data_IF_671259542714
#
_entry.id   IF_671259542714
#
_cell.length_a   1.000
_cell.length_b   1.000
_cell.length_c   1.000
_cell.angle_alpha   90.00
_cell.angle_beta   90.00
_cell.angle_gamma   90.00
#
_symmetry.space_group_name_H-M   'P 1'
#
loop_
_entity.id
_entity.type
_entity.pdbx_description
1 polymer ?
#
# COMPACT_ATOMS: atom_id res chain seq x y z
N UNK A 1 -2.39 19.55 14.22
CA UNK A 1 -0.99 18.97 14.24
C UNK A 1 -1.55 17.93 13.13
N UNK A 2 -0.57 18.06 11.62
CA UNK A 2 -1.29 16.90 10.45
C UNK A 2 -0.86 15.36 11.11
N UNK A 3 -1.42 14.66 11.13
CA UNK A 3 -1.94 13.25 11.72
C UNK A 3 -0.67 12.23 11.19
N UNK A 4 0.31 12.45 11.51
CA UNK A 4 1.14 11.79 10.77
C UNK A 4 1.37 9.84 10.90
N UNK A 5 0.45 9.79 11.69
CA UNK A 5 0.46 8.57 12.13
C UNK A 5 0.04 7.34 11.22
N UNK A 6 -0.99 7.86 10.02
CA UNK A 6 -1.44 7.43 8.32
C UNK A 6 -0.13 7.43 7.65
N UNK A 7 0.69 7.92 7.64
CA UNK A 7 1.87 8.19 6.71
C UNK A 7 3.10 6.99 7.05
N UNK A 8 3.03 7.41 8.38
CA UNK A 8 4.52 6.79 8.87
C UNK A 8 4.06 5.08 9.21
N UNK A 9 2.24 4.65 9.10
CA UNK A 9 2.19 3.71 9.26
C UNK A 9 1.91 2.74 7.77
N UNK A 10 1.69 3.54 6.55
CA UNK A 10 1.75 3.24 5.58
C UNK A 10 3.15 2.20 5.18
N UNK A 11 4.39 2.99 5.39
CA UNK A 11 5.74 2.40 5.16
C UNK A 11 5.88 1.26 5.39
N UNK A 12 5.75 0.44 7.41
CA UNK A 12 5.90 -0.46 7.55
C UNK A 12 5.03 -1.66 7.28
N UNK A 13 3.84 -1.26 6.73
CA UNK A 13 2.34 -2.18 6.23
C UNK A 13 2.41 -2.62 5.37
N UNK A 14 2.70 -1.98 3.96
CA UNK A 14 2.90 -2.40 2.53
C UNK A 14 4.01 -3.35 2.34
N UNK A 15 5.11 -3.25 2.87
CA UNK A 15 5.76 -4.87 2.52
C UNK A 15 5.30 -6.12 3.37
N UNK A 16 4.73 -6.21 4.29
CA UNK A 16 4.30 -7.12 4.95
C UNK A 16 3.00 -7.52 4.28
N UNK A 17 2.30 -6.67 3.53
CA UNK A 17 0.89 -7.29 2.53
C UNK A 17 1.80 -7.74 1.81
N UNK A 18 2.78 -6.82 0.96
CA UNK A 18 3.50 -7.20 -0.08
C UNK A 18 3.45 -8.83 -0.92
N UNK A 19 4.22 -9.03 0.48
CA UNK A 19 4.85 -10.52 0.34
C UNK A 19 3.88 -11.32 -0.09
N UNK A 20 2.64 -11.49 0.10
CA UNK A 20 1.43 -11.85 -0.11
C UNK A 20 1.53 -12.60 -2.21
N UNK A 21 2.00 -11.87 -2.50
CA UNK A 21 1.71 -11.51 -4.35
C UNK A 21 3.50 -12.04 -4.76
N UNK A 22 4.31 -11.82 -3.95
CA UNK A 22 5.60 -11.99 -4.38
C UNK A 22 6.62 -13.14 -4.01
N UNK A 23 6.41 -13.90 -2.94
CA UNK A 23 6.72 -14.56 -2.66
C UNK A 23 6.88 -15.71 -3.59
N UNK A 24 7.54 -16.43 -3.67
CA UNK A 24 7.51 -17.73 -4.84
C UNK A 24 6.76 -19.09 -4.13
N UNK A 25 6.89 -18.85 -2.86
CA UNK A 25 5.95 -20.19 -1.89
C UNK A 25 4.39 -19.75 -2.51
N UNK A 26 4.08 -18.19 -2.19
CA UNK A 26 2.80 -17.75 -2.27
C UNK A 26 2.32 -18.25 -3.47
N UNK A 27 2.74 -17.65 -4.82
CA UNK A 27 3.18 -17.62 -6.15
C UNK A 27 2.35 -18.88 -6.28
N UNK A 28 3.11 -20.16 -6.30
CA UNK A 28 3.17 -21.38 -6.09
C UNK A 28 1.94 -22.14 -5.50
N UNK A 29 1.38 -21.76 -4.51
CA UNK A 29 0.22 -22.25 -3.94
C UNK A 29 -0.84 -21.33 -5.05
N UNK A 30 -0.98 -20.69 -5.45
CA UNK A 30 -2.06 -20.27 -6.47
C UNK A 30 -1.93 -20.74 -7.50
N UNK A 31 -0.76 -21.22 -7.78
CA UNK A 31 -1.02 -21.80 -8.90
C UNK A 31 -1.47 -23.35 -9.09
N UNK A 32 -0.79 -23.75 -7.93
CA UNK A 32 -1.52 -25.11 -7.39
C UNK A 32 -3.23 -25.31 -7.42
N UNK A 33 -3.38 -24.02 -7.09
CA UNK A 33 -5.30 -23.74 -6.65
C UNK A 33 -6.00 -23.42 -7.80
N UNK A 34 -5.22 -23.39 -9.42
CA UNK A 34 -5.91 -23.00 -10.54
C UNK A 34 -5.91 -21.33 -10.58
N UNK A 35 -5.36 -21.12 -10.16
CA UNK A 35 -5.31 -19.22 -9.96
C UNK A 35 -4.42 -18.91 -11.31
N UNK A 36 -5.01 -18.34 -12.30
CA UNK A 36 -4.18 -17.95 -13.51
C UNK A 36 -3.57 -16.50 -13.71
N UNK A 37 -2.53 -16.58 -13.75
CA UNK A 37 -1.53 -15.31 -14.10
C UNK A 37 -1.69 -14.33 -12.63
N UNK A 38 -0.52 -13.25 -12.45
CA UNK A 38 -0.52 -12.71 -11.47
C UNK A 38 -1.70 -11.84 -11.01
N UNK A 39 -2.75 -11.77 -11.33
CA UNK A 39 -4.03 -10.72 -11.03
C UNK A 39 -4.99 -12.26 -10.11
N UNK A 40 -5.06 -13.25 -10.51
CA UNK A 40 -5.89 -14.15 -9.99
C UNK A 40 -5.12 -14.73 -8.29
N UNK A 41 -3.77 -14.85 -8.64
CA UNK A 41 -2.91 -14.84 -7.45
C UNK A 41 -3.02 -13.62 -6.86
N UNK A 42 -2.62 -12.70 -6.82
CA UNK A 42 -3.43 -11.39 -6.72
C UNK A 42 -4.34 -11.06 -5.81
N UNK A 43 -5.53 -11.25 -6.04
CA UNK A 43 -6.84 -11.43 -5.48
C UNK A 43 -6.82 -12.79 -4.24
N UNK A 44 -6.77 -13.73 -4.94
CA UNK A 44 -6.96 -15.04 -3.54
C UNK A 44 -5.72 -15.25 -2.83
N UNK A 45 -4.60 -14.97 -2.91
CA UNK A 45 -3.51 -14.68 -1.84
C UNK A 45 -3.52 -13.82 -1.01
N UNK A 46 -4.75 -12.88 -0.86
CA UNK A 46 -5.02 -12.53 0.25
C UNK A 46 -5.37 -13.48 1.38
N UNK A 47 -4.97 -14.50 1.77
CA UNK A 47 -4.59 -15.00 2.28
C UNK A 47 -2.93 -15.40 2.43
N UNK A 48 -2.54 -15.27 4.16
CA UNK A 48 -1.26 -14.68 4.42
C UNK A 48 0.27 -15.60 4.07
N UNK A 49 1.33 -14.87 4.19
CA UNK A 49 2.83 -15.82 3.39
C UNK A 49 3.04 -16.56 5.05
N UNK A 50 2.94 -17.66 4.67
CA UNK A 50 4.11 -18.63 5.24
C UNK A 50 5.32 -18.88 4.71
N UNK A 51 6.58 -18.44 5.92
CA UNK A 51 7.78 -18.91 5.34
C UNK A 51 9.01 -18.12 5.41
N UNK A 52 8.98 -16.84 5.48
CA UNK A 52 9.68 -15.17 4.83
C UNK A 52 10.27 -15.52 6.65
N UNK A 53 9.31 -15.57 7.47
CA UNK A 53 10.07 -14.34 8.75
C UNK A 53 10.84 -15.58 10.02
N UNK A 54 10.72 -17.42 9.60
CA UNK A 54 11.23 -18.10 10.50
C UNK A 54 10.60 -17.82 11.97
N UNK A 55 11.76 -18.37 12.94
CA UNK A 55 11.15 -18.32 14.53
C UNK A 55 10.22 -16.67 14.68
N UNK A 56 10.48 -15.94 13.84
CA UNK A 56 9.78 -14.19 14.39
C UNK A 56 8.11 -14.17 14.18
N UNK A 57 7.60 -15.50 13.59
CA UNK A 57 6.23 -15.38 13.55
C UNK A 57 5.59 -16.29 15.27
N UNK A 58 6.62 -16.53 16.10
CA UNK A 58 6.11 -16.85 16.82
C UNK A 58 6.27 -16.50 18.31
N UNK A 59 7.13 -15.33 17.68
CA UNK A 59 8.30 -14.01 19.53
C UNK A 59 6.73 -13.44 19.72
N UNK A 60 6.87 -13.15 20.90
CA UNK A 60 6.03 -12.00 22.04
C UNK A 60 5.78 -10.27 21.26
N UNK A 61 7.29 -10.04 20.43
CA UNK A 61 7.19 -9.19 19.36
C UNK A 61 5.91 -9.02 18.40
N UNK A 62 5.96 -10.03 17.27
CA UNK A 62 4.92 -10.38 15.91
C UNK A 62 3.74 -10.20 17.19
N UNK A 63 3.41 -10.94 18.60
CA UNK A 63 2.25 -11.05 18.78
C UNK A 63 1.79 -9.49 19.61
N UNK A 64 2.61 -8.92 19.99
CA UNK A 64 2.25 -7.29 20.48
C UNK A 64 2.20 -6.81 19.09
N UNK A 65 2.54 -6.76 18.32
CA UNK A 65 2.29 -5.63 17.06
C UNK A 65 1.32 -6.47 16.30
N UNK A 66 0.66 -7.49 16.60
CA UNK A 66 -0.65 -8.18 15.60
C UNK A 66 -1.43 -7.84 16.78
N UNK A 67 -2.13 -7.29 18.27
CA UNK A 67 -2.43 -7.26 18.53
C UNK A 67 -3.06 -5.62 18.67
N UNK A 68 -1.71 -5.12 19.16
CA UNK A 68 -1.91 -3.58 18.40
C UNK A 68 -2.83 -3.28 16.88
N UNK A 69 -2.11 -3.80 16.01
CA UNK A 69 -2.83 -3.92 14.87
C UNK A 69 -3.79 -4.02 14.51
N UNK A 70 -4.82 -5.12 15.36
CA UNK A 70 -5.70 -5.34 15.62
C UNK A 70 -6.95 -4.96 16.18
N UNK A 71 -6.15 -3.74 16.72
CA UNK A 71 -6.86 -3.00 17.66
C UNK A 71 -7.83 -1.81 16.95
N UNK A 72 -6.61 -1.30 15.75
CA UNK A 72 -7.00 -0.65 14.31
C UNK A 72 -8.12 -1.28 13.60
N UNK A 73 -7.50 -2.31 12.74
CA UNK A 73 -8.23 -2.89 11.83
C UNK A 73 -9.94 -3.12 11.37
N UNK A 74 -10.43 -3.67 12.78
CA UNK A 74 -11.89 -3.94 13.07
C UNK A 74 -12.55 -2.94 12.96
N UNK A 75 -12.11 -1.70 13.16
CA UNK A 75 -12.70 -0.45 13.33
C UNK A 75 -12.25 0.86 12.55
N UNK A 76 -11.82 0.30 11.75
CA UNK A 76 -11.98 1.07 10.08
C UNK A 76 -12.86 1.25 9.37
N UNK A 77 -13.61 2.42 9.26
CA UNK A 77 -14.85 2.54 8.70
C UNK A 77 -14.42 2.27 7.40
N UNK A 78 -15.60 1.37 6.62
CA UNK A 78 -15.78 0.86 5.89
C UNK A 78 -16.54 1.40 4.39
N UNK A 79 -17.56 2.29 4.63
CA UNK A 79 -18.55 2.87 3.67
C UNK A 79 -17.70 3.45 2.77
N UNK A 80 -17.72 2.87 1.79
CA UNK A 80 -17.35 3.44 0.37
C UNK A 80 -15.84 3.00 0.16
N UNK A 81 -15.72 2.03 1.26
CA UNK A 81 -14.45 1.91 0.77
C UNK A 81 -14.40 -0.30 1.05
N UNK A 82 -14.41 -0.52 -0.52
CA UNK A 82 -15.07 -2.20 -0.83
C UNK A 82 -13.66 -3.10 -0.45
N UNK A 83 -12.40 -2.88 -0.57
CA UNK A 83 -12.12 -3.82 -0.39
C UNK A 83 -11.31 -3.63 1.14
N UNK A 84 -11.07 -2.63 2.60
CA UNK A 84 -11.66 -2.65 3.21
C UNK A 84 -12.45 -3.46 3.79
N UNK A 85 -13.48 -3.27 3.42
CA UNK A 85 -14.95 -4.29 3.86
C UNK A 85 -14.77 -5.09 3.75
N UNK A 86 -14.12 -6.08 2.18
CA UNK A 86 -13.95 -7.31 1.93
C UNK A 86 -13.40 -7.88 3.33
N UNK A 87 -12.29 -7.20 3.72
CA UNK A 87 -10.87 -7.84 4.40
C UNK A 87 -11.60 -8.15 6.10
N UNK A 88 -12.36 -7.08 6.45
CA UNK A 88 -12.57 -6.52 7.45
C UNK A 88 -14.04 -7.96 8.02
N UNK A 89 -14.51 -8.33 6.80
CA UNK A 89 -15.74 -9.33 7.12
C UNK A 89 -15.24 -10.73 7.41
N UNK A 90 -14.21 -10.57 6.82
CA UNK A 90 -13.00 -12.39 7.42
C UNK A 90 -13.09 -12.05 8.92
N UNK A 91 -13.04 -14.00 9.48
CA UNK A 91 -13.29 -13.74 10.43
C UNK A 91 -11.73 -13.65 11.25
N UNK A 92 -11.68 -13.33 12.71
CA UNK A 92 -10.21 -13.27 12.88
C UNK A 92 -9.25 -14.00 13.31
N UNK A 93 -7.71 -14.19 12.40
CA UNK A 93 -7.28 -15.12 12.93
C UNK A 93 -6.45 -15.65 14.24
N UNK A 94 -6.39 -17.10 14.55
CA UNK A 94 -5.91 -16.99 15.84
C UNK A 94 -4.35 -17.19 16.28
N UNK A 95 -3.72 -17.20 14.77
CA UNK A 95 -2.00 -17.14 14.56
C UNK A 95 -1.51 -15.94 14.89
N UNK A 96 -1.16 -15.47 15.62
CA UNK A 96 -0.45 -14.30 15.37
C UNK A 96 0.12 -13.47 13.94
N UNK A 97 1.26 -14.15 13.46
CA UNK A 97 1.08 -13.65 11.78
C UNK A 97 0.22 -13.93 11.26
N UNK A 98 -1.07 -14.58 11.00
CA UNK A 98 -1.85 -14.57 10.45
C UNK A 98 -3.10 -12.98 10.77
N UNK A 99 -2.98 -12.80 12.55
CA UNK A 99 -3.49 -11.52 12.31
C UNK A 99 -3.20 -10.21 12.48
N UNK A 100 -1.56 -10.34 12.49
CA UNK A 100 -1.26 -9.09 11.96
C UNK A 100 -1.38 -8.70 10.05
N UNK A 101 -0.69 -9.88 9.87
CA UNK A 101 -1.33 -9.88 8.06
C UNK A 101 -2.42 -9.41 7.59
N UNK A 102 -3.37 -9.90 8.32
CA UNK A 102 -4.98 -9.51 7.77
C UNK A 102 -5.37 -8.30 8.42
N UNK A 103 -4.56 -7.76 9.59
CA UNK A 103 -4.84 -6.63 9.89
C UNK A 103 -4.06 -5.47 9.05
N UNK A 104 -2.75 -5.64 8.97
CA UNK A 104 -2.09 -4.92 7.87
C UNK A 104 -2.64 -4.64 6.30
N UNK A 105 -3.36 -5.89 5.80
CA UNK A 105 -3.81 -5.85 4.44
C UNK A 105 -5.47 -5.19 4.57
N UNK A 106 -5.85 -5.12 5.64
CA UNK A 106 -7.45 -3.88 6.15
C UNK A 106 -6.93 -2.89 5.96
N UNK A 107 -5.82 -2.15 6.87
CA UNK A 107 -5.47 -0.90 6.86
C UNK A 107 -4.95 -0.01 5.74
N UNK A 108 -4.16 -1.23 5.13
CA UNK A 108 -3.78 -0.93 3.89
C UNK A 108 -4.61 -0.69 2.45
N UNK A 109 -5.47 -1.76 2.67
CA UNK A 109 -6.58 -1.37 1.47
C UNK A 109 -7.57 -0.14 1.46
N UNK A 110 -7.56 -0.09 3.70
CA UNK A 110 -8.51 1.14 3.97
C UNK A 110 -7.75 2.73 3.82
N UNK A 111 -6.48 2.49 3.53
CA UNK A 111 -5.96 3.66 2.78
C UNK A 111 -6.22 3.33 1.64
N UNK A 112 -5.59 2.88 0.89
CA UNK A 112 -6.14 2.56 -0.79
C UNK A 112 -7.45 2.89 -1.58
N UNK A 113 -8.43 2.76 -0.44
CA UNK A 113 -9.53 2.86 -1.20
C UNK A 113 -10.17 4.57 -0.81
N UNK A 114 -9.44 4.99 0.20
CA UNK A 114 -9.36 6.19 0.36
C UNK A 114 -8.66 7.04 -1.01
N UNK A 115 -7.11 6.62 -1.24
CA UNK A 115 -6.76 7.21 -1.98
C UNK A 115 -7.27 7.24 -3.37
N UNK A 116 -8.28 6.37 -3.48
CA UNK A 116 -9.19 6.49 -4.82
C UNK A 116 -10.18 7.52 -4.72
N UNK A 117 -10.61 7.37 -3.64
CA UNK A 117 -11.65 8.70 -3.64
C UNK A 117 -11.08 9.83 -3.54
N UNK A 118 -9.96 9.92 -3.06
CA UNK A 118 -9.05 11.31 -3.00
C UNK A 118 -8.93 11.78 -4.58
N UNK A 119 -8.30 10.75 -5.10
CA UNK A 119 -8.40 11.08 -6.80
C UNK A 119 -9.37 11.56 -7.89
N UNK A 120 -10.25 10.64 -7.50
CA UNK A 120 -11.93 11.13 -7.73
C UNK A 120 -11.99 12.76 -7.80
N UNK A 121 -12.37 12.78 -6.29
CA UNK A 121 -12.29 14.39 -5.87
C UNK A 121 -11.33 15.84 -6.40
N UNK A 122 -10.54 15.16 -6.84
CA UNK A 122 -9.78 15.90 -7.63
C UNK A 122 -9.27 16.48 -8.98
N UNK A 123 -10.40 15.03 -9.84
CA UNK A 123 -10.42 15.11 -11.06
C UNK A 123 -8.96 14.45 -11.49
N UNK A 124 -8.72 13.56 -10.78
CA UNK A 124 -7.44 12.71 -12.02
C UNK A 124 -7.48 11.19 -11.93
N UNK A 125 -7.60 11.26 -13.04
CA UNK A 125 -7.78 9.75 -14.14
C UNK A 125 -6.85 8.95 -13.21
N UNK A 126 -6.70 7.66 -13.30
CA UNK A 126 -6.51 7.04 -12.86
C UNK A 126 -5.00 6.36 -13.71
N UNK A 127 -4.93 7.05 -15.03
CA UNK A 127 -3.18 6.93 -15.95
C UNK A 127 -2.75 8.59 -15.72
N UNK A 128 -3.71 9.76 -15.26
CA UNK A 128 -2.80 10.59 -14.88
C UNK A 128 -2.24 10.66 -13.27
N UNK A 129 -2.95 9.83 -12.69
CA UNK A 129 -2.28 9.61 -11.23
C UNK A 129 -1.22 9.04 -11.33
N UNK A 130 -0.54 7.65 -12.18
CA UNK A 130 0.49 6.79 -12.47
C UNK A 130 1.59 8.01 -13.31
N UNK A 131 1.16 8.84 -14.21
CA UNK A 131 2.31 10.36 -14.95
C UNK A 131 2.65 10.64 -13.51
N UNK A 132 1.76 11.51 -12.58
CA UNK A 132 1.68 12.13 -11.30
C UNK A 132 3.15 11.43 -10.67
N UNK A 133 2.71 10.47 -10.51
CA UNK A 133 3.64 8.98 -9.31
C UNK A 133 5.01 9.20 -9.97
N UNK A 134 5.32 8.94 -11.25
CA UNK A 134 6.46 8.61 -11.98
C UNK A 134 6.90 9.92 -11.91
N UNK A 135 6.36 11.14 -12.39
CA UNK A 135 7.00 12.44 -12.57
C UNK A 135 7.59 12.60 -10.89
N UNK A 136 7.10 12.34 -9.99
CA UNK A 136 7.27 12.39 -8.24
C UNK A 136 8.84 11.46 -8.23
N UNK A 137 8.53 10.50 -9.18
CA UNK A 137 10.16 10.36 -8.97
C UNK A 137 9.76 8.73 -8.22
N UNK A 138 8.85 8.38 -7.83
CA UNK A 138 8.19 7.04 -6.73
C UNK A 138 8.38 6.39 -7.61
N UNK A 139 8.39 5.56 -8.87
CA UNK A 139 8.15 4.76 -9.67
C UNK A 139 8.80 4.87 -11.22
N UNK A 140 8.73 3.90 -11.80
CA UNK A 140 9.69 4.07 -13.26
C UNK A 140 7.95 4.23 -14.33
N UNK A 141 8.27 4.71 -15.62
CA UNK A 141 6.87 4.75 -16.11
C UNK A 141 6.81 3.34 -16.74
N UNK A 142 7.83 2.96 -17.81
CA UNK A 142 7.21 1.75 -17.62
C UNK A 142 6.74 0.58 -17.59
N UNK A 143 7.44 0.29 -16.09
CA UNK A 143 7.03 -0.27 -15.21
C UNK A 143 5.89 -0.36 -14.65
N UNK A 144 5.40 0.91 -14.17
CA UNK A 144 3.67 1.38 -14.33
C UNK A 144 2.67 1.09 -15.47
N UNK A 145 2.86 1.46 -16.40
CA UNK A 145 1.89 1.37 -17.82
C UNK A 145 2.04 -0.53 -18.46
N UNK A 146 3.11 -1.06 -18.19
CA UNK A 146 3.15 -2.55 -18.36
C UNK A 146 2.55 -3.45 -17.52
N UNK A 147 2.32 -2.75 -16.07
CA UNK A 147 2.33 -3.63 -14.90
C UNK A 147 0.63 -3.25 -15.10
N UNK A 148 0.06 -2.06 -15.34
CA UNK A 148 -1.33 -1.75 -15.36
C UNK A 148 -2.28 -1.83 -16.68
N UNK A 149 -1.01 -2.24 -17.91
CA UNK A 149 -1.58 -2.69 -18.80
C UNK A 149 -2.64 -1.65 -19.59
N UNK A 150 -2.10 -0.16 -19.46
CA UNK A 150 -2.81 0.60 -20.27
C UNK A 150 -1.87 0.71 -21.67
N UNK A 151 -2.97 0.85 -22.61
CA UNK A 151 -2.71 1.08 -24.30
C UNK A 151 -1.72 2.34 -24.47
N UNK A 152 -0.47 2.58 -25.17
CA UNK A 152 -0.23 3.38 -25.34
C UNK A 152 -0.51 4.93 -25.62
N UNK A 153 -2.28 4.59 -26.27
CA UNK A 153 -3.05 5.58 -26.36
C UNK A 153 -3.39 6.58 -25.31
N UNK A 154 -4.10 5.40 -24.26
CA UNK A 154 -4.24 5.66 -23.11
C UNK A 154 -3.37 6.30 -22.19
N UNK A 155 -2.63 5.56 -22.53
CA UNK A 155 -1.05 6.43 -21.65
C UNK A 155 -0.73 7.89 -22.19
N UNK A 156 -0.79 8.11 -23.43
CA UNK A 156 -0.32 9.10 -24.35
C UNK A 156 -0.89 10.52 -23.97
N UNK A 157 -3.46 9.63 -23.61
CA UNK A 157 -4.25 11.03 -23.45
C UNK A 157 -3.81 11.60 -22.09
N UNK A 158 -3.26 10.56 -20.94
CA UNK A 158 -3.38 10.95 -20.05
C UNK A 158 -1.68 12.07 -19.39
N UNK A 159 -1.09 11.92 -20.38
CA UNK A 159 -0.05 12.65 -20.14
C UNK A 159 -0.17 14.15 -20.68
N UNK A 160 -0.32 13.94 -22.35
CA UNK A 160 -1.27 15.21 -22.87
C UNK A 160 -1.86 16.50 -22.47
N UNK A 161 -3.23 15.39 -21.18
CA UNK A 161 -4.42 16.42 -20.09
C UNK A 161 -3.55 16.65 -18.85
N UNK A 162 -2.36 16.12 -19.17
CA UNK A 162 -1.50 16.96 -17.46
C UNK A 162 -0.77 17.60 -17.97
N UNK A 163 0.00 18.01 -19.14
CA UNK A 163 0.55 19.16 -19.98
C UNK A 163 -0.45 20.40 -20.16
N UNK A 164 -1.32 20.01 -20.42
CA UNK A 164 -2.91 21.39 -20.67
C UNK A 164 -3.12 21.64 -19.23
N UNK A 165 -2.95 20.69 -18.30
CA UNK A 165 -3.29 20.80 -17.23
C UNK A 165 -2.42 21.90 -16.30
N UNK A 166 -1.20 22.10 -16.96
CA UNK A 166 0.22 22.96 -16.82
C UNK A 166 0.46 22.25 -15.07
N UNK A 167 0.53 20.58 -15.30
CA UNK A 167 0.78 19.76 -14.19
C UNK A 167 2.25 19.37 -14.56
N UNK A 168 2.49 18.93 -15.57
CA UNK A 168 3.52 18.64 -16.49
C UNK A 168 4.46 19.67 -17.16
N UNK A 169 5.74 19.55 -17.47
CA UNK A 169 6.48 20.65 -18.27
C UNK A 169 6.38 20.21 -19.81
N UNK A 170 7.53 20.55 -20.50
CA UNK A 170 7.79 20.02 -22.02
C UNK A 170 8.07 18.87 -22.10
N UNK A 171 9.06 18.61 -20.62
CA UNK A 171 9.32 17.86 -20.42
C UNK A 171 9.22 16.47 -19.54
N UNK A 172 8.00 16.13 -19.27
CA UNK A 172 7.10 15.69 -18.77
C UNK A 172 7.64 15.55 -16.97
N UNK A 173 8.35 16.96 -16.33
CA UNK A 173 8.67 17.19 -15.24
C UNK A 173 7.42 17.56 -14.61
N UNK A 174 7.22 17.07 -13.27
CA UNK A 174 6.35 18.12 -12.48
C UNK A 174 6.54 19.49 -12.57
N UNK A 175 5.42 20.32 -12.58
CA UNK A 175 5.85 22.05 -12.45
C UNK A 175 5.57 22.11 -10.74
N UNK A 176 5.36 23.20 -10.43
CA UNK A 176 5.11 23.96 -9.25
C UNK A 176 3.83 22.99 -8.70
N UNK A 177 2.68 23.74 -9.88
CA UNK A 177 1.59 23.30 -9.85
C UNK A 177 1.09 21.85 -9.32
N UNK A 178 2.02 21.33 -10.19
CA UNK A 178 1.89 20.14 -10.29
C UNK A 178 2.19 19.43 -9.07
N UNK A 179 3.46 19.54 -8.79
CA UNK A 179 4.03 19.63 -7.12
C UNK A 179 2.88 19.89 -5.65
N UNK A 180 2.44 21.02 -6.06
CA UNK A 180 1.27 21.47 -5.24
C UNK A 180 0.46 20.60 -5.19
N UNK A 181 -0.74 19.84 -6.59
CA UNK A 181 -1.24 19.09 -6.38
C UNK A 181 -1.05 17.56 -6.01
N UNK A 182 -0.31 17.06 -6.58
CA UNK A 182 0.93 15.71 -5.50
C UNK A 182 0.28 15.46 -4.22
N UNK A 183 0.89 16.88 -3.50
CA UNK A 183 1.08 16.85 -2.43
C UNK A 183 -0.10 17.36 -1.62
N UNK A 184 -0.74 17.84 -2.22
CA UNK A 184 -2.48 17.95 -1.74
C UNK A 184 -3.31 16.68 -1.64
N UNK A 185 -2.99 16.32 -2.58
CA UNK A 185 -3.47 14.51 -2.96
C UNK A 185 -2.84 13.53 -1.60
N UNK A 186 -1.63 13.62 -1.61
CA UNK A 186 -1.14 13.00 -0.34
C UNK A 186 -1.50 12.82 1.08
N UNK A 187 -1.73 14.77 1.28
CA UNK A 187 -1.97 15.19 2.60
C UNK A 187 -3.95 14.46 2.66
N UNK A 188 -4.44 14.62 1.63
CA UNK A 188 -5.96 13.82 1.68
C UNK A 188 -5.73 12.97 2.05
N UNK A 189 -5.38 12.20 1.70
CA UNK A 189 -5.17 10.50 1.77
C UNK A 189 -4.89 10.24 2.69
N UNK A 190 -3.61 10.44 3.65
CA UNK A 190 -3.17 10.36 4.90
C UNK A 190 -4.43 10.90 6.08
N UNK A 191 -4.85 11.67 6.04
CA UNK A 191 -6.22 12.15 6.99
C UNK A 191 -7.50 11.46 6.37
N UNK A 192 -7.94 11.03 5.13
CA UNK A 192 -8.89 10.05 4.66
C UNK A 192 -8.48 8.44 5.42
N UNK A 193 -6.37 8.34 5.59
CA UNK A 193 -6.59 6.98 6.39
C UNK A 193 -6.11 7.30 7.50
N UNK A 194 -6.66 8.30 8.40
CA UNK A 194 -6.35 8.94 10.21
C UNK A 194 -7.29 7.75 10.70
N UNK A 195 -8.30 7.85 10.39
CA UNK A 195 -9.42 7.25 11.47
C UNK A 195 -8.78 6.09 12.59
N UNK A 196 -8.60 4.76 11.61
CA UNK A 196 -8.46 3.35 12.59
C UNK A 196 -7.03 4.10 13.64
N UNK A 197 -6.20 4.54 13.26
CA UNK A 197 -5.20 4.69 14.16
C UNK A 197 -5.28 6.02 15.61
N UNK A 198 -6.65 6.05 15.64
CA UNK A 198 -7.33 6.95 16.64
C UNK A 198 -7.52 6.10 18.07
N UNK A 199 -7.32 4.52 17.39
CA UNK A 199 -8.44 3.32 18.58
C UNK A 199 -7.18 2.95 19.54
N UNK A 200 -6.13 2.68 18.84
CA UNK A 200 -4.49 2.51 19.79
C UNK A 200 -4.23 3.46 20.06
N UNK A 201 -4.11 4.65 19.43
CA UNK A 201 -3.61 6.06 19.89
C UNK A 201 -2.23 6.62 19.67
N UNK A 202 -1.35 7.51 19.62
CA UNK A 202 -0.11 7.89 19.56
C UNK A 202 0.79 7.03 19.96
N UNK A 203 1.07 6.63 20.98
CA UNK A 203 1.84 5.90 21.30
C UNK A 203 2.72 4.58 21.12
N UNK A 204 0.59 4.13 20.99
CA UNK A 204 1.14 2.68 20.73
C UNK A 204 1.18 2.44 19.29
N UNK A 205 1.00 3.11 18.57
CA UNK A 205 0.99 3.38 17.14
C UNK A 205 2.36 3.81 16.58
N UNK A 206 2.81 4.15 17.61
CA UNK A 206 4.41 4.86 17.44
C UNK A 206 5.10 3.32 17.57
N UNK A 207 4.83 2.50 18.71
CA UNK A 207 5.93 1.45 19.03
C UNK A 207 5.00 0.31 18.05
N UNK A 208 4.13 0.30 17.52
CA UNK A 208 3.95 -0.35 16.27
C UNK A 208 4.64 -0.92 15.34
N UNK A 209 5.06 0.78 14.62
CA UNK A 209 5.97 1.03 13.91
C UNK A 209 7.30 0.59 13.91
N UNK A 210 7.82 0.67 15.75
CA UNK A 210 8.99 0.12 15.92
C UNK A 210 9.12 -1.25 15.79
N UNK A 211 7.91 -2.11 16.28
CA UNK A 211 7.80 -3.78 16.07
C UNK A 211 8.03 -3.91 14.55
N UNK A 212 6.96 -2.86 13.83
CA UNK A 212 7.28 -3.74 12.33
C UNK A 212 8.15 -3.14 11.64
N UNK A 213 8.77 -2.41 11.80
CA UNK A 213 10.44 -1.99 11.14
C UNK A 213 11.48 -3.07 11.03
N UNK A 214 11.65 -4.00 11.73
CA UNK A 214 12.62 -5.01 11.51
C UNK A 214 11.80 -6.41 10.80
N UNK A 215 10.69 -6.35 10.51
CA UNK A 215 10.08 -7.29 10.01
C UNK A 215 9.90 -6.74 8.22
N UNK A 216 9.55 -5.18 8.46
CA UNK A 216 9.81 -4.39 7.02
C UNK A 216 10.89 -4.66 6.38
N UNK A 217 11.98 -4.41 6.89
CA UNK A 217 13.65 -4.47 6.37
C UNK A 217 14.00 -6.39 6.20
N UNK A 218 13.25 -6.84 6.98
CA UNK A 218 13.94 -8.34 6.53
C UNK A 218 13.43 -8.98 5.47
N UNK A 219 11.88 -8.53 4.92
CA UNK A 219 11.17 -8.72 3.87
C UNK A 219 11.79 -7.72 2.99
N UNK A 220 12.31 -6.38 2.79
CA UNK A 220 12.40 -6.06 1.88
C UNK A 220 14.54 -6.19 1.34
N UNK A 221 14.93 -6.40 2.59
CA UNK A 221 16.58 -7.14 2.07
C UNK A 221 16.58 -8.36 1.48
N UNK A 222 15.32 -9.37 1.81
CA UNK A 222 15.86 -10.60 0.93
C UNK A 222 15.31 -10.85 -0.56
N UNK A 223 14.93 -9.36 -0.71
CA UNK A 223 14.72 -9.43 -2.48
C UNK A 223 13.06 -10.14 -2.86
N UNK A 224 12.34 -10.18 -2.30
CA UNK A 224 11.08 -11.01 -2.63
C UNK A 224 10.44 -10.17 -3.18
N UNK A 225 10.43 -8.44 -2.72
CA UNK A 225 9.73 -7.41 -2.85
C UNK A 225 10.53 -6.97 -4.13
N UNK A 226 9.99 -7.11 -5.64
CA UNK A 226 11.11 -5.99 -6.11
C UNK A 226 11.24 -4.97 -6.21
N UNK A 227 12.37 -4.20 -6.09
CA UNK A 227 12.44 -2.55 -6.44
C UNK A 227 13.24 -2.39 -7.91
N UNK A 228 12.78 -1.67 -8.83
CA UNK A 228 11.40 -0.90 -8.29
C UNK A 228 10.31 -1.53 -8.25
N UNK A 229 8.93 -1.77 -7.77
CA UNK A 229 7.88 -1.93 -8.36
C UNK A 229 6.95 -1.08 -8.39
N UNK A 230 5.26 -1.98 -8.97
CA UNK A 230 4.12 -1.11 -9.09
C UNK A 230 3.74 -0.09 -8.05
N UNK A 231 4.37 -0.24 -6.52
CA UNK A 231 3.67 -0.13 -5.66
C UNK A 231 4.19 1.36 -5.44
N UNK A 232 5.48 1.62 -6.02
CA UNK A 232 5.98 2.29 -5.74
C UNK A 232 6.35 3.13 -4.18
N UNK A 233 7.04 2.35 -3.55
CA UNK A 233 7.16 2.53 -1.88
C UNK A 233 8.63 2.97 -2.08
N UNK A 234 9.09 4.26 -1.79
CA UNK A 234 10.33 4.19 -1.53
C UNK A 234 10.94 3.63 -0.30
N UNK A 235 12.19 3.04 -0.38
CA UNK A 235 13.15 2.23 0.71
C UNK A 235 14.53 2.59 0.47
N UNK A 236 15.23 2.86 1.39
CA UNK A 236 14.42 2.94 2.76
C UNK A 236 13.53 4.46 2.76
N UNK A 237 12.93 4.69 3.34
CA UNK A 237 11.90 5.69 3.65
C UNK A 237 12.68 6.40 4.03
N UNK A 238 12.28 8.26 3.82
CA UNK A 238 13.20 9.64 3.97
C UNK A 238 13.04 9.63 5.46
N UNK A 239 11.82 9.42 6.22
CA UNK A 239 11.42 9.78 7.65
C UNK A 239 10.57 8.72 8.01
N UNK A 240 10.52 8.08 9.52
CA UNK A 240 9.88 6.77 10.25
C UNK A 240 9.47 7.85 11.30
#
# INVERSE_FOLDING_TARGET
MTDRNARSMWQPLEPIHAVTYFAPEARAASDGAGLRGFWMGYFAQRAAPRGLLGDAIGSESMKTAANIAWDAAPHAATAGRVLAAANQALPEPTEPHLRLWQAATTLREHRGDGHVAVLLANDISPVAAHHIKAAAGETDTEALRTARQWSDDEWQDGRTALRERGWLDEAYALTIDGRQAHNHVEEQTDRAAAQPWRVPGRDRTTALAELLRPLAEAIVESGVVPHPNPVGMPWPPATW
#
